data_IF_346186566635
#
_entry.id   IF_346186566635
#
_cell.length_a   1.000
_cell.length_b   1.000
_cell.length_c   1.000
_cell.angle_alpha   90.00
_cell.angle_beta   90.00
_cell.angle_gamma   90.00
#
_symmetry.space_group_name_H-M   'P 1'
#
loop_
_entity.id
_entity.type
_entity.pdbx_description
1 polymer ?
#
# COMPACT_ATOMS: atom_id res chain seq x y z
N UNK A 1 -5.42 19.51 53.26
CA UNK A 1 -4.02 17.76 52.98
C UNK A 1 -4.22 17.58 51.76
N UNK A 2 -3.21 17.36 51.29
CA UNK A 2 -2.41 16.69 49.69
C UNK A 2 -3.15 15.48 49.22
N UNK A 3 -2.99 15.39 48.16
CA UNK A 3 -3.24 14.70 47.03
C UNK A 3 -1.73 13.11 47.20
N UNK A 4 -1.61 12.01 47.00
CA UNK A 4 -2.00 12.10 45.45
C UNK A 4 -2.61 10.00 45.34
N UNK A 5 -3.16 9.80 44.19
CA UNK A 5 -2.78 8.89 43.22
C UNK A 5 -3.75 8.29 42.34
N UNK A 6 -3.10 7.96 41.36
CA UNK A 6 -3.67 7.88 39.48
C UNK A 6 -3.94 6.42 39.72
N UNK A 7 -4.75 6.22 38.85
CA UNK A 7 -5.00 5.02 38.11
C UNK A 7 -5.97 4.77 36.79
N UNK A 8 -5.53 4.98 35.78
CA UNK A 8 -5.97 4.99 34.61
C UNK A 8 -6.25 3.66 34.31
N UNK A 9 -7.26 3.16 34.34
CA UNK A 9 -7.99 1.97 34.21
C UNK A 9 -8.95 2.15 32.69
N UNK A 10 -8.70 2.25 31.64
CA UNK A 10 -9.44 2.21 30.60
C UNK A 10 -8.85 1.85 28.85
N UNK A 11 -7.96 2.39 28.91
CA UNK A 11 -7.42 2.51 27.55
C UNK A 11 -6.17 1.83 26.82
N UNK A 12 -5.69 0.52 27.21
CA UNK A 12 -4.68 0.02 26.88
C UNK A 12 -5.10 -1.64 26.27
N UNK A 13 -6.10 -2.21 26.31
CA UNK A 13 -6.35 -3.90 25.93
C UNK A 13 -6.30 -4.40 24.61
N UNK A 14 -6.12 -3.51 23.52
CA UNK A 14 -6.79 -4.20 22.55
C UNK A 14 -5.84 -3.35 21.05
N UNK A 15 -4.68 -2.91 21.14
CA UNK A 15 -3.61 -3.23 20.68
C UNK A 15 -2.90 -3.96 20.21
N UNK A 16 -3.27 -5.33 19.77
CA UNK A 16 -2.77 -6.38 19.96
C UNK A 16 -1.50 -5.84 18.77
N UNK A 17 -0.42 -5.72 19.24
CA UNK A 17 0.59 -5.98 18.13
C UNK A 17 1.04 -5.49 16.69
N UNK A 18 1.61 -4.86 16.49
CA UNK A 18 2.71 -4.21 15.83
C UNK A 18 3.75 -5.24 15.27
N UNK A 19 3.41 -6.09 14.91
CA UNK A 19 4.46 -7.13 14.18
C UNK A 19 4.81 -6.80 12.72
N UNK A 20 6.52 -5.89 13.03
CA UNK A 20 7.07 -6.30 11.72
C UNK A 20 7.22 -7.46 11.19
N UNK A 21 6.43 -7.96 10.15
CA UNK A 21 6.71 -9.13 9.85
C UNK A 21 7.70 -8.94 8.17
N UNK A 22 9.17 -9.56 8.33
CA UNK A 22 9.59 -9.64 6.51
C UNK A 22 8.87 -10.70 5.87
N UNK A 23 8.11 -10.64 4.46
CA UNK A 23 7.06 -11.35 4.15
C UNK A 23 8.29 -11.40 2.66
N UNK A 24 8.37 -12.57 2.34
CA UNK A 24 8.87 -12.53 0.59
C UNK A 24 7.83 -11.72 -0.30
N UNK A 25 8.37 -11.55 -1.00
CA UNK A 25 7.31 -10.33 -2.07
C UNK A 25 8.12 -10.37 -3.46
N UNK A 26 6.80 -11.15 -4.20
CA UNK A 26 7.27 -10.86 -5.73
C UNK A 26 6.11 -9.89 -6.11
N UNK A 27 7.28 -8.37 -7.04
CA UNK A 27 6.38 -7.87 -7.61
C UNK A 27 6.93 -8.04 -9.16
N UNK A 28 5.63 -7.90 -9.81
CA UNK A 28 5.81 -7.22 -11.84
C UNK A 28 5.28 -5.98 -11.50
N UNK A 29 6.24 -5.46 -12.36
CA UNK A 29 6.04 -3.71 -12.87
C UNK A 29 5.86 -4.18 -14.59
N UNK A 30 5.20 -3.33 -15.14
CA UNK A 30 5.20 -3.14 -16.22
C UNK A 30 4.79 -1.67 -17.29
N UNK A 31 5.26 -1.59 -17.51
CA UNK A 31 4.92 0.12 -18.24
C UNK A 31 4.70 -0.02 -19.92
N UNK A 32 3.21 -0.06 -20.44
CA UNK A 32 3.01 -0.13 -21.59
C UNK A 32 2.92 1.80 -22.62
N UNK A 33 3.70 2.14 -23.61
CA UNK A 33 3.51 3.53 -24.26
C UNK A 33 2.86 3.14 -24.97
N UNK A 34 1.44 3.71 -25.33
CA UNK A 34 0.74 4.05 -25.99
C UNK A 34 0.73 4.80 -27.32
N UNK A 35 1.96 6.04 -26.58
CA UNK A 35 2.31 7.23 -27.51
C UNK A 35 3.06 8.29 -26.60
N UNK A 36 4.10 8.62 -27.28
CA UNK A 36 5.23 10.04 -26.16
C UNK A 36 4.39 10.49 -25.25
N UNK A 37 2.98 10.70 -25.58
CA UNK A 37 2.17 11.66 -24.10
C UNK A 37 1.56 10.40 -23.50
N UNK A 38 1.46 9.12 -23.86
CA UNK A 38 0.37 8.65 -22.96
C UNK A 38 0.88 6.79 -22.51
N UNK A 39 1.14 6.83 -21.41
CA UNK A 39 1.35 5.19 -20.58
C UNK A 39 0.54 4.41 -19.75
N UNK A 40 0.79 3.60 -19.80
CA UNK A 40 -0.32 2.39 -19.10
C UNK A 40 0.84 1.68 -18.11
N UNK A 41 1.35 2.46 -16.97
CA UNK A 41 1.80 1.37 -15.53
C UNK A 41 1.23 0.50 -14.95
N UNK A 42 1.49 -0.63 -15.34
CA UNK A 42 0.86 -1.54 -14.44
C UNK A 42 1.54 -2.22 -13.26
N UNK A 43 1.67 -2.87 -12.29
CA UNK A 43 1.86 -2.85 -11.33
C UNK A 43 1.03 -4.32 -10.31
N UNK A 44 2.20 -5.41 -10.19
CA UNK A 44 0.89 -6.28 -9.45
C UNK A 44 2.03 -6.79 -8.70
N UNK A 45 2.18 -7.00 -6.76
CA UNK A 45 2.63 -7.18 -6.10
C UNK A 45 2.03 -8.36 -5.14
N UNK A 46 2.64 -9.95 -5.06
CA UNK A 46 1.99 -10.77 -4.26
C UNK A 46 3.38 -10.74 -2.66
N UNK A 47 2.70 -11.05 -1.48
CA UNK A 47 3.73 -11.69 -0.62
C UNK A 47 2.54 -12.73 -0.07
N UNK A 48 3.49 -13.56 0.66
CA UNK A 48 2.82 -15.14 1.14
C UNK A 48 3.72 -15.10 2.31
N UNK A 49 3.29 -15.41 3.46
CA UNK A 49 3.70 -15.95 4.83
C UNK A 49 2.87 -16.59 5.19
N UNK A 50 3.66 -18.25 5.54
CA UNK A 50 2.95 -19.62 6.47
C UNK A 50 1.08 -19.79 5.58
N UNK A 51 0.16 -19.08 5.97
CA UNK A 51 -0.77 -19.41 5.96
C UNK A 51 -1.34 -17.66 4.93
N UNK A 52 -0.94 -16.65 5.59
CA UNK A 52 -1.52 -15.48 5.13
C UNK A 52 -1.10 -15.01 3.54
N UNK A 53 -1.78 -14.15 2.87
CA UNK A 53 -1.46 -14.03 1.56
C UNK A 53 -1.77 -12.49 1.39
N UNK A 54 -1.28 -11.48 0.59
CA UNK A 54 -1.37 -10.31 0.58
C UNK A 54 -1.29 -10.46 -1.24
N UNK A 55 -2.49 -10.02 -2.00
CA UNK A 55 -2.15 -9.39 -3.59
C UNK A 55 -2.47 -7.71 -3.78
N UNK A 56 -1.63 -7.18 -4.22
CA UNK A 56 -1.85 -5.82 -4.59
C UNK A 56 -1.52 -5.87 -6.09
N UNK A 57 -2.81 -5.33 -7.09
CA UNK A 57 -2.57 -5.14 -8.01
C UNK A 57 -2.87 -3.87 -8.13
N UNK A 58 -2.31 -3.14 -8.99
CA UNK A 58 -2.60 -1.53 -9.29
C UNK A 58 -1.79 -1.39 -11.45
N UNK A 59 -3.20 -0.17 -11.57
CA UNK A 59 -3.09 -0.21 -13.15
C UNK A 59 -3.42 1.52 -12.71
N UNK A 60 -2.73 1.89 -14.31
CA UNK A 60 -2.90 3.68 -14.42
C UNK A 60 -2.62 4.02 -15.56
N UNK A 61 -3.51 5.27 -15.95
CA UNK A 61 -3.01 5.94 -17.20
C UNK A 61 -2.18 7.16 -16.50
N UNK A 62 -1.09 7.50 -17.46
CA UNK A 62 -0.61 8.43 -17.56
C UNK A 62 -0.42 9.35 -18.67
N UNK A 63 -0.65 11.01 -18.67
CA UNK A 63 -0.94 11.87 -19.51
C UNK A 63 0.29 12.67 -19.72
N UNK A 64 1.08 12.83 -20.40
CA UNK A 64 1.62 14.27 -20.60
C UNK A 64 0.77 15.25 -20.94
N UNK A 65 0.65 16.11 -20.35
CA UNK A 65 0.32 17.72 -20.96
C UNK A 65 1.68 18.51 -21.60
N UNK A 66 2.66 18.54 -20.94
CA UNK A 66 3.98 19.40 -21.34
C UNK A 66 4.85 18.53 -20.81
N UNK A 67 6.20 18.96 -21.04
CA UNK A 67 7.54 18.51 -20.83
C UNK A 67 7.66 18.49 -19.07
N UNK A 68 7.25 19.20 -19.04
CA UNK A 68 7.25 19.77 -17.43
C UNK A 68 6.02 18.94 -16.33
N UNK A 69 5.17 18.69 -16.92
CA UNK A 69 3.73 17.96 -16.44
C UNK A 69 3.29 16.70 -17.09
N UNK A 70 2.90 15.95 -16.21
CA UNK A 70 2.31 14.64 -16.03
C UNK A 70 0.70 14.88 -14.95
N UNK A 71 -0.11 14.19 -15.91
CA UNK A 71 -1.17 13.82 -15.11
C UNK A 71 -1.73 12.63 -15.04
N UNK A 72 -1.98 11.57 -14.09
CA UNK A 72 -2.34 10.30 -14.41
C UNK A 72 -3.54 9.94 -13.22
N UNK A 73 -4.42 8.73 -13.67
CA UNK A 73 -5.02 7.97 -12.78
C UNK A 73 -5.02 6.90 -12.70
N UNK A 74 -4.67 6.61 -11.47
CA UNK A 74 -4.37 5.57 -10.95
C UNK A 74 -5.53 4.49 -10.22
N UNK A 75 -5.60 3.25 -10.40
CA UNK A 75 -6.65 2.40 -9.54
C UNK A 75 -5.89 1.35 -9.05
N UNK A 76 -6.02 1.08 -7.46
CA UNK A 76 -5.00 0.14 -6.56
C UNK A 76 -6.48 -0.70 -6.25
N UNK A 77 -6.15 -1.57 -6.61
CA UNK A 77 -6.88 -3.34 -5.62
C UNK A 77 -5.87 -3.96 -4.55
N UNK A 78 -6.15 -4.41 -3.49
CA UNK A 78 -5.79 -5.02 -2.65
C UNK A 78 -6.66 -6.10 -2.11
N UNK A 79 -6.15 -7.04 -1.89
CA UNK A 79 -6.83 -8.42 -0.90
C UNK A 79 -5.63 -8.93 -0.25
N UNK A 80 -6.12 -9.17 0.63
CA UNK A 80 -5.55 -10.31 2.06
C UNK A 80 -6.48 -11.42 2.46
N UNK A 81 -5.97 -12.65 2.70
CA UNK A 81 -6.71 -13.66 2.78
C UNK A 81 -5.76 -14.49 4.13
#
# INVERSE_FOLDING_TARGET
MNQPRDNDTGGGKYATEDHWRAMPNLSVRGRYSFTEKVSLPIKTQYQWWDNDNYLYAEVGINYKLNPAWDIGLMYGYSDTT
#
